data_IF_965824508797
#
_entry.id   IF_965824508797
#
_cell.length_a   1.000
_cell.length_b   1.000
_cell.length_c   1.000
_cell.angle_alpha   90.00
_cell.angle_beta   90.00
_cell.angle_gamma   90.00
#
_symmetry.space_group_name_H-M   'P 1'
#
loop_
_entity.id
_entity.type
_entity.pdbx_description
1 polymer ?
#
# COMPACT_ATOMS: atom_id res chain seq x y z
N UNK A 1 -3.13 16.23 4.18
CA UNK A 1 -1.23 15.00 4.19
C UNK A 1 -2.42 14.50 2.94
N UNK A 2 -0.74 14.60 1.50
CA UNK A 2 -1.51 13.84 0.24
C UNK A 2 -0.63 12.67 0.65
N UNK A 3 -1.15 11.75 -0.08
CA UNK A 3 -0.85 9.91 0.09
C UNK A 3 -0.79 9.41 -1.54
N UNK A 4 0.07 8.67 -1.40
CA UNK A 4 0.45 7.52 -2.49
C UNK A 4 0.38 6.15 -2.30
N UNK A 5 0.01 5.46 -2.85
CA UNK A 5 -0.03 4.00 -2.84
C UNK A 5 0.91 3.18 -4.50
N UNK A 6 1.42 2.48 -3.98
CA UNK A 6 2.17 1.85 -5.18
C UNK A 6 2.90 0.35 -4.62
N UNK A 7 3.16 -0.46 -5.92
CA UNK A 7 4.07 -1.67 -5.55
C UNK A 7 5.66 -1.44 -5.72
N UNK A 8 6.47 -2.20 -4.85
CA UNK A 8 7.54 -2.04 -5.21
C UNK A 8 8.08 -3.29 -4.66
N UNK A 9 9.68 -3.87 -4.99
CA UNK A 9 10.17 -4.57 -4.48
C UNK A 9 11.43 -4.13 -4.39
N UNK A 10 11.79 -2.79 -4.24
CA UNK A 10 12.94 -2.23 -3.32
C UNK A 10 12.16 -0.65 -2.84
N UNK A 11 11.79 -1.09 -1.51
CA UNK A 11 11.36 0.25 -0.99
C UNK A 11 12.20 1.55 -1.07
N UNK A 12 13.53 1.26 -0.13
CA UNK A 12 14.40 2.42 -0.47
C UNK A 12 14.51 2.94 -1.24
N UNK A 13 14.75 2.54 -2.47
CA UNK A 13 14.99 3.03 -3.88
C UNK A 13 13.74 3.82 -4.23
N UNK A 14 12.66 3.18 -4.05
CA UNK A 14 11.35 3.69 -4.82
C UNK A 14 11.51 5.29 -4.06
N UNK A 15 11.58 5.33 -2.48
CA UNK A 15 11.04 6.65 -1.92
C UNK A 15 12.59 7.77 -2.25
N UNK A 16 13.37 7.11 -2.72
CA UNK A 16 14.08 8.12 -3.42
C UNK A 16 13.74 8.63 -4.97
N UNK A 17 13.55 7.53 -5.32
CA UNK A 17 12.98 8.11 -6.88
C UNK A 17 11.68 9.10 -6.61
N UNK A 18 10.36 9.03 -5.68
CA UNK A 18 9.55 9.81 -5.63
C UNK A 18 9.80 10.96 -4.64
N UNK A 19 10.68 11.05 -4.12
CA UNK A 19 11.75 12.13 -3.95
C UNK A 19 12.82 12.88 -4.71
N UNK A 20 13.01 12.41 -5.91
CA UNK A 20 13.73 12.67 -7.09
C UNK A 20 15.23 12.98 -6.85
N UNK A 21 15.55 11.97 -5.93
CA UNK A 21 16.99 11.99 -5.70
C UNK A 21 17.48 10.98 -6.64
N UNK A 22 16.74 10.30 -7.39
CA UNK A 22 17.08 9.20 -8.31
C UNK A 22 16.00 9.65 -9.52
N UNK A 23 16.27 8.86 -10.71
CA UNK A 23 15.59 8.93 -11.94
C UNK A 23 14.08 7.86 -11.91
N UNK A 24 13.43 7.93 -12.60
CA UNK A 24 12.36 7.17 -12.55
C UNK A 24 11.15 7.49 -11.41
N UNK A 25 10.97 7.96 -10.54
CA UNK A 25 10.06 8.99 -10.02
C UNK A 25 8.43 8.98 -10.50
N UNK A 26 7.37 8.88 -9.76
CA UNK A 26 6.27 8.97 -10.43
C UNK A 26 5.55 10.02 -10.91
N UNK A 27 5.14 10.51 -11.52
CA UNK A 27 4.88 12.04 -12.30
C UNK A 27 3.78 12.55 -10.94
N UNK A 28 3.09 11.59 -10.56
CA UNK A 28 2.13 12.10 -9.68
C UNK A 28 3.07 12.49 -8.07
N UNK A 29 4.28 11.90 -7.93
CA UNK A 29 5.18 12.29 -6.92
C UNK A 29 6.18 13.06 -6.26
N UNK A 30 5.86 14.22 -7.79
CA UNK A 30 6.92 15.03 -8.35
C UNK A 30 6.85 16.05 -7.35
N UNK A 31 5.58 16.52 -7.28
CA UNK A 31 5.01 17.47 -6.12
C UNK A 31 5.31 17.37 -4.72
N UNK A 32 5.21 18.33 -3.31
CA UNK A 32 4.81 18.00 -2.18
C UNK A 32 6.02 16.90 -1.76
N UNK A 33 7.11 16.96 -2.24
CA UNK A 33 8.30 16.11 -2.02
C UNK A 33 8.64 17.23 -0.62
N UNK A 34 9.58 16.35 0.25
CA UNK A 34 9.63 14.81 0.74
C UNK A 34 8.69 14.12 0.90
N UNK A 35 8.37 13.15 0.18
CA UNK A 35 7.40 11.80 0.97
C UNK A 35 8.40 10.97 1.51
N UNK A 36 7.43 10.31 2.75
CA UNK A 36 7.55 9.26 3.73
C UNK A 36 6.90 7.64 3.33
N UNK A 37 7.77 6.97 3.82
CA UNK A 37 7.03 5.94 3.26
C UNK A 37 6.38 5.09 5.06
N UNK A 38 4.79 5.19 5.08
CA UNK A 38 4.09 5.21 6.02
C UNK A 38 3.60 3.61 6.50
N UNK A 39 3.58 2.74 5.57
CA UNK A 39 3.35 1.88 5.98
C UNK A 39 3.93 0.67 4.20
N UNK A 40 4.66 -0.40 4.83
CA UNK A 40 4.76 -1.56 3.73
C UNK A 40 4.22 -2.79 4.04
N UNK A 41 3.09 -3.19 3.26
CA UNK A 41 2.83 -4.45 3.16
C UNK A 41 3.55 -5.50 2.46
N UNK A 42 4.30 -6.53 2.86
CA UNK A 42 5.50 -7.73 2.73
C UNK A 42 4.40 -9.04 2.16
N UNK A 43 5.54 -9.80 1.78
CA UNK A 43 4.78 -11.28 1.63
C UNK A 43 3.82 -11.75 0.89
N UNK A 44 3.73 -11.11 -0.49
CA UNK A 44 2.89 -11.61 -1.39
C UNK A 44 3.41 -12.68 -2.25
N UNK A 45 2.69 -13.61 -2.65
CA UNK A 45 3.13 -14.91 -3.23
C UNK A 45 3.47 -14.82 -4.96
N UNK A 46 3.44 -13.41 -5.57
CA UNK A 46 3.56 -13.35 -6.48
C UNK A 46 3.47 -11.73 -6.67
N UNK A 47 4.35 -10.87 -7.64
CA UNK A 47 4.12 -9.88 -8.54
C UNK A 47 2.61 -9.35 -8.76
N UNK A 48 1.96 -9.99 -9.64
CA UNK A 48 0.50 -9.97 -9.88
C UNK A 48 -0.40 -10.14 -8.58
N UNK A 49 -0.20 -10.69 -7.44
CA UNK A 49 -1.07 -10.94 -6.11
C UNK A 49 -0.68 -9.64 -5.93
N UNK A 50 0.39 -9.00 -5.62
CA UNK A 50 0.67 -7.52 -5.13
C UNK A 50 -0.34 -6.54 -5.54
N UNK A 51 -0.25 -6.43 -7.12
CA UNK A 51 -0.43 -5.58 -8.19
C UNK A 51 -2.08 -5.57 -8.08
N UNK A 52 -2.78 -6.74 -7.44
CA UNK A 52 -3.83 -6.88 -7.16
C UNK A 52 -4.70 -6.16 -5.98
N UNK A 53 -3.67 -6.21 -5.15
CA UNK A 53 -3.89 -5.62 -3.69
C UNK A 53 -3.51 -4.03 -3.78
N UNK A 54 -2.67 -3.70 -4.40
CA UNK A 54 -2.79 -2.22 -4.97
C UNK A 54 -3.65 -1.60 -5.97
N UNK A 55 -4.48 -2.47 -6.86
CA UNK A 55 -5.19 -1.70 -7.59
C UNK A 55 -6.61 -1.89 -6.53
N UNK A 56 -6.94 -2.59 -5.79
CA UNK A 56 -7.44 -2.61 -4.78
C UNK A 56 -7.92 -1.62 -3.61
N UNK A 57 -6.66 -1.41 -3.40
CA UNK A 57 -6.16 -0.25 -2.36
C UNK A 57 -6.59 0.74 -3.21
N UNK A 58 -5.87 1.35 -4.00
CA UNK A 58 -5.90 2.62 -4.64
C UNK A 58 -7.85 2.71 -5.27
N UNK A 59 -8.73 1.71 -5.19
CA UNK A 59 -9.88 1.45 -6.41
C UNK A 59 -11.22 1.08 -5.46
N UNK A 60 -11.30 1.13 -4.07
CA UNK A 60 -11.79 0.35 -3.31
C UNK A 60 -13.39 0.36 -3.66
N UNK A 61 -13.58 1.49 -4.36
CA UNK A 61 -15.02 1.59 -4.69
C UNK A 61 -15.43 0.75 -6.21
N UNK A 62 -14.17 0.37 -6.87
CA UNK A 62 -14.49 -0.58 -8.19
C UNK A 62 -14.05 -2.38 -7.98
N UNK A 63 -13.34 -2.33 -6.46
CA UNK A 63 -12.73 -3.71 -6.65
C UNK A 63 -14.02 -4.52 -5.85
N UNK A 64 -14.48 -5.74 -6.30
CA UNK A 64 -15.41 -6.27 -5.97
C UNK A 64 -15.66 -6.96 -4.53
N UNK A 65 -14.23 -7.05 -3.98
CA UNK A 65 -14.08 -7.55 -2.92
C UNK A 65 -14.18 -6.63 -1.84
N UNK A 66 -14.00 -5.11 -1.97
CA UNK A 66 -14.24 -4.16 -0.75
C UNK A 66 -15.04 -3.32 -0.87
N UNK A 67 -15.79 -3.08 -2.20
CA UNK A 67 -16.84 -2.43 -2.71
C UNK A 67 -17.72 -2.17 -2.17
N UNK A 68 -18.71 -3.16 -1.58
CA UNK A 68 -19.90 -3.64 -0.68
C UNK A 68 -19.19 -3.47 0.59
N UNK A 69 -17.94 -3.04 1.18
CA UNK A 69 -17.83 -3.08 2.41
C UNK A 69 -16.95 -1.36 3.16
N UNK A 70 -16.67 -0.69 1.46
CA UNK A 70 -16.30 0.87 1.62
C UNK A 70 -17.53 1.63 2.56
N UNK A 71 -18.46 1.41 2.27
CA UNK A 71 -19.52 2.36 3.07
C UNK A 71 -19.51 2.01 4.55
N UNK A 72 -18.77 0.54 4.84
CA UNK A 72 -18.91 0.46 6.75
C UNK A 72 -17.70 0.35 6.92
N UNK A 73 -16.29 0.87 6.07
CA UNK A 73 -15.28 1.66 6.68
C UNK A 73 -15.16 3.39 6.30
N UNK A 74 -16.65 3.89 6.79
CA UNK A 74 -16.84 5.01 7.39
C UNK A 74 -16.30 5.81 6.01
N UNK A 75 -15.98 5.49 4.79
CA UNK A 75 -15.41 6.75 3.61
C UNK A 75 -16.56 6.98 3.32
N UNK A 76 -16.76 8.31 3.89
CA UNK A 76 -18.08 9.04 3.31
C UNK A 76 -17.59 9.63 2.27
N UNK A 77 -17.94 9.87 1.27
CA UNK A 77 -17.74 10.73 -0.30
C UNK A 77 -17.15 10.14 -1.20
N UNK A 78 -17.33 10.81 -2.42
CA UNK A 78 -16.42 10.24 -3.61
C UNK A 78 -15.45 11.47 -3.70
N UNK A 79 -14.12 10.72 -2.90
CA UNK A 79 -12.84 12.05 -2.86
C UNK A 79 -11.54 11.02 -2.91
N UNK A 80 -10.70 11.96 -2.49
CA UNK A 80 -9.06 11.70 -2.11
C UNK A 80 -9.11 11.29 -0.59
N UNK A 81 -9.16 10.11 0.02
CA UNK A 81 -9.09 9.36 1.04
C UNK A 81 -7.89 10.08 1.99
N UNK A 82 -7.47 10.83 3.29
CA UNK A 82 -6.73 11.00 4.03
C UNK A 82 -5.93 9.67 4.40
N UNK A 83 -4.63 9.66 5.63
CA UNK A 83 -3.79 8.38 5.70
C UNK A 83 -4.70 7.44 6.03
N UNK A 84 -5.25 7.85 7.79
CA UNK A 84 -6.31 7.12 8.45
C UNK A 84 -7.41 6.26 7.43
N UNK A 85 -7.77 6.62 6.69
CA UNK A 85 -8.78 5.68 5.74
C UNK A 85 -8.57 4.60 4.71
N UNK A 86 -6.88 5.07 4.10
CA UNK A 86 -6.01 4.23 3.40
C UNK A 86 -5.71 3.26 4.60
N UNK A 87 -5.38 3.61 5.59
CA UNK A 87 -4.89 2.50 6.78
C UNK A 87 -5.97 1.37 6.94
N UNK A 88 -7.09 2.04 6.94
CA UNK A 88 -8.62 1.41 7.21
C UNK A 88 -8.85 0.36 6.48
N UNK A 89 -8.58 0.59 4.96
CA UNK A 89 -8.88 -0.30 3.85
C UNK A 89 -7.89 -0.89 3.56
N UNK A 90 -6.62 -0.91 3.90
CA UNK A 90 -5.35 -2.01 3.77
C UNK A 90 -5.31 -2.82 4.74
N UNK A 91 -6.22 -2.74 6.41
CA UNK A 91 -6.15 -3.35 6.77
C UNK A 91 -7.71 -4.43 7.06
N UNK A 92 -9.01 -4.00 6.15
CA UNK A 92 -10.09 -4.70 5.36
C UNK A 92 -9.44 -5.76 4.58
N UNK A 93 -9.06 -5.24 3.22
CA UNK A 93 -7.99 -6.20 2.42
C UNK A 93 -7.27 -7.19 2.46
N UNK A 94 -6.73 -6.86 3.90
CA UNK A 94 -5.39 -8.08 4.38
C UNK A 94 -6.17 -9.04 5.07
N UNK A 95 -7.76 -9.00 5.54
CA UNK A 95 -8.98 -9.37 5.92
C UNK A 95 -9.67 -10.27 5.04
N UNK A 96 -9.59 -10.00 4.27
CA UNK A 96 -10.46 -10.27 3.30
C UNK A 96 -9.48 -11.46 2.32
N UNK A 97 -10.45 -12.19 1.46
CA UNK A 97 -10.09 -12.94 -0.02
C UNK A 97 -9.94 -12.51 -0.77
N UNK A 98 -8.54 -12.68 -1.65
CA UNK A 98 -7.67 -13.83 -1.64
C UNK A 98 -6.14 -13.50 -0.26
N UNK A 99 -6.47 -12.18 0.07
CA UNK A 99 -5.44 -11.97 0.65
C UNK A 99 -4.96 -12.24 2.22
N UNK A 100 -6.26 -13.03 2.71
CA UNK A 100 -6.25 -13.23 4.32
C UNK A 100 -4.91 -14.52 4.14
N UNK A 101 -4.87 -15.54 2.98
CA UNK A 101 -4.16 -16.83 3.68
C UNK A 101 -2.74 -16.31 2.83
N UNK A 102 -2.44 -15.24 2.32
CA UNK A 102 -1.41 -15.02 1.70
C UNK A 102 -0.24 -15.01 3.30
N UNK A 103 -0.83 -14.72 4.41
CA UNK A 103 0.11 -14.31 5.78
C UNK A 103 1.15 -12.99 5.22
N UNK A 104 -0.13 -11.92 4.60
CA UNK A 104 1.21 -10.65 5.00
C UNK A 104 1.45 -9.93 5.98
N UNK A 105 2.61 -9.53 5.72
CA UNK A 105 3.41 -8.70 6.98
C UNK A 105 3.25 -7.11 6.80
N UNK A 106 3.16 -6.46 7.64
CA UNK A 106 2.68 -4.85 7.35
C UNK A 106 4.11 -4.26 8.11
N UNK A 107 5.16 -3.47 7.76
CA UNK A 107 6.03 -2.64 8.29
C UNK A 107 5.75 -0.69 8.32
N UNK A 108 5.83 -0.30 9.71
CA UNK A 108 5.27 0.93 9.84
C UNK A 108 6.36 1.78 9.91
N UNK A 109 6.35 3.50 9.27
CA UNK A 109 7.35 4.04 9.46
C UNK A 109 7.72 4.13 10.94
N UNK A 110 6.47 4.45 11.93
CA UNK A 110 6.44 4.88 13.46
C UNK A 110 5.90 4.40 14.06
N UNK A 111 5.06 4.61 15.45
CA UNK A 111 3.96 3.98 16.21
C UNK A 111 3.09 4.35 15.87
N UNK A 112 3.07 5.87 15.88
CA UNK A 112 1.64 6.93 15.81
C UNK A 112 0.73 5.96 14.33
N UNK A 113 1.29 5.94 13.57
CA UNK A 113 1.03 5.07 12.13
C UNK A 113 0.60 3.53 12.72
N UNK A 114 1.42 2.91 13.30
CA UNK A 114 0.73 1.30 13.70
C UNK A 114 -0.48 1.53 14.68
N UNK A 115 -0.60 2.51 15.53
CA UNK A 115 -1.10 2.75 16.32
C UNK A 115 -2.67 3.43 15.67
N UNK A 116 -2.60 4.09 14.21
CA UNK A 116 -4.10 4.55 14.09
C UNK A 116 -4.11 3.89 13.16
N UNK A 117 -4.09 2.26 12.60
CA UNK A 117 -3.74 0.85 11.85
C UNK A 117 -4.54 0.29 12.66
N UNK A 118 -4.32 -0.31 14.13
CA UNK A 118 -4.43 -0.76 14.73
C UNK A 118 -5.72 -0.47 15.10
N UNK A 119 -5.64 0.72 15.14
CA UNK A 119 -7.18 1.41 15.64
C UNK A 119 -8.17 1.59 14.80
N UNK A 120 -8.09 1.65 13.95
CA UNK A 120 -8.79 1.49 12.37
C UNK A 120 -9.61 0.29 12.65
N UNK A 121 -11.44 0.63 12.52
CA UNK A 121 -12.64 -0.12 13.06
C UNK A 121 -12.73 -1.24 11.58
N UNK A 122 -12.61 -2.42 11.71
CA UNK A 122 -12.52 -3.26 10.20
C UNK A 122 -14.78 -3.26 10.29
N UNK A 123 -15.13 -3.37 8.98
CA UNK A 123 -16.68 -3.43 9.13
C UNK A 123 -17.20 -4.73 9.78
N UNK A 124 -18.22 -4.71 10.44
CA UNK A 124 -19.04 -6.33 10.55
C UNK A 124 -19.66 -6.88 9.09
N UNK A 125 -18.73 -7.71 9.11
CA UNK A 125 -18.63 -8.63 7.74
C UNK A 125 -18.46 -9.93 7.88
N UNK A 126 -18.96 -10.91 7.86
CA UNK A 126 -19.01 -12.74 7.77
C UNK A 126 -17.73 -12.53 6.70
N UNK A 127 -17.05 -12.33 6.04
CA UNK A 127 -16.60 -12.32 4.58
C UNK A 127 -14.84 -11.69 5.33
N UNK A 128 -15.25 -11.19 6.11
CA UNK A 128 -13.71 -10.88 6.84
C UNK A 128 -13.14 -12.23 7.75
N UNK A 129 -11.77 -12.32 7.73
CA UNK A 129 -10.88 -13.30 8.37
C UNK A 129 -9.80 -12.50 9.41
N UNK A 130 -10.64 -11.90 10.66
CA UNK A 130 -9.42 -10.80 11.08
C UNK A 130 -8.35 -11.60 11.80
N UNK A 131 -8.23 -13.12 11.88
CA UNK A 131 -7.09 -14.27 12.23
C UNK A 131 -6.23 -13.83 11.24
N UNK A 132 -6.14 -13.51 10.27
CA UNK A 132 -4.78 -13.13 9.28
C UNK A 132 -4.56 -11.82 9.65
N UNK A 133 -4.92 -11.46 10.70
CA UNK A 133 -4.31 -9.79 10.71
C UNK A 133 -3.33 -10.61 12.10
N UNK A 134 -3.90 -11.14 13.30
CA UNK A 134 -3.14 -11.91 14.23
C UNK A 134 -2.30 -12.16 13.81
N UNK A 135 -2.28 -13.29 13.00
CA UNK A 135 -1.30 -14.25 12.64
C UNK A 135 0.32 -13.27 11.78
N UNK A 136 -0.53 -12.04 11.20
CA UNK A 136 0.46 -11.01 10.52
C UNK A 136 1.85 -10.57 10.95
N UNK A 137 3.09 -10.79 10.54
CA UNK A 137 4.34 -10.16 10.67
C UNK A 137 3.62 -8.51 11.24
N UNK A 138 4.79 -7.90 12.04
CA UNK A 138 4.24 -6.52 12.16
C UNK A 138 5.38 -6.27 12.89
N UNK A 139 6.01 -4.63 11.91
CA UNK A 139 7.50 -4.19 12.79
C UNK A 139 6.99 -2.68 12.50
N UNK A 140 7.95 -1.92 13.32
CA UNK A 140 7.88 -1.13 12.90
C UNK A 140 9.46 -0.05 13.33
N UNK A 141 9.94 0.53 12.86
CA UNK A 141 11.39 0.87 12.18
C UNK A 141 11.55 1.46 11.22
N UNK A 142 13.15 1.82 10.58
CA UNK A 142 13.61 2.40 9.73
C UNK A 142 13.63 1.12 8.55
N UNK A 143 13.26 1.72 7.36
CA UNK A 143 12.92 0.61 6.39
C UNK A 143 14.28 -0.32 6.01
N UNK A 144 15.55 -0.70 6.76
CA UNK A 144 16.26 -1.44 6.83
C UNK A 144 16.00 -2.45 7.55
N UNK A 145 15.11 -2.66 8.40
CA UNK A 145 14.40 -3.87 8.89
C UNK A 145 13.47 -4.65 8.46
N UNK A 146 13.31 -4.02 6.95
CA UNK A 146 12.36 -4.80 6.17
C UNK A 146 13.69 -5.86 5.61
N UNK A 147 12.70 -7.39 5.48
CA UNK A 147 13.06 -8.79 5.43
C UNK A 147 13.84 -8.45 3.56
N UNK A 148 13.80 -7.96 3.07
CA UNK A 148 14.74 -7.39 1.71
C UNK A 148 16.18 -7.18 1.83
N UNK A 149 16.69 -6.66 3.28
CA UNK A 149 17.31 -5.71 3.68
C UNK A 149 18.32 -7.06 4.50
N UNK A 150 17.41 -7.76 4.55
CA UNK A 150 17.86 -8.55 6.72
C UNK A 150 18.86 -9.38 6.22
N UNK A 151 19.12 -9.69 5.16
CA UNK A 151 20.74 -9.83 4.72
C UNK A 151 21.30 -9.19 3.84
N UNK A 152 23.24 -9.64 4.59
CA UNK A 152 24.17 -8.67 3.82
C UNK A 152 23.94 -8.42 2.41
N UNK A 153 22.90 -9.02 1.53
CA UNK A 153 22.93 -8.49 -0.12
C UNK A 153 22.53 -6.58 -0.21
N UNK A 154 22.83 -6.00 0.66
CA UNK A 154 22.44 -4.63 0.75
C UNK A 154 23.65 -3.66 0.54
N UNK A 155 24.73 -4.87 -0.41
CA UNK A 155 25.71 -4.21 -0.55
C UNK A 155 26.27 -4.25 -2.33
N UNK A 156 25.28 -4.65 -3.09
CA UNK A 156 25.69 -5.39 -4.32
C UNK A 156 24.72 -4.58 -4.89
N UNK A 157 23.43 -4.03 -4.75
CA UNK A 157 22.53 -3.17 -5.42
C UNK A 157 23.01 -2.38 -6.36
N UNK A 158 24.47 -1.66 -6.51
CA UNK A 158 24.49 -0.69 -7.72
C UNK A 158 24.50 -1.88 -8.96
N UNK A 159 23.91 -1.13 -9.88
CA UNK A 159 24.07 -1.63 -11.10
C UNK A 159 23.21 -2.84 -11.40
N UNK A 160 21.93 -2.50 -11.68
CA UNK A 160 20.91 -2.67 -12.55
C UNK A 160 19.60 -2.06 -12.90
N UNK A 161 20.02 -1.38 -13.65
CA UNK A 161 18.94 -0.21 -14.30
C UNK A 161 17.77 -0.62 -14.71
N UNK A 162 17.33 -1.84 -14.58
CA UNK A 162 15.91 -2.65 -15.10
C UNK A 162 14.93 -2.43 -14.67
N UNK A 163 14.26 -1.35 -15.11
CA UNK A 163 13.05 -0.56 -15.31
C UNK A 163 11.74 -1.28 -14.09
N UNK A 164 11.61 -0.40 -13.75
CA UNK A 164 10.66 -0.98 -12.28
C UNK A 164 8.98 -0.10 -12.79
N UNK A 165 9.24 -0.32 -14.09
CA UNK A 165 8.26 0.53 -15.32
C UNK A 165 6.77 0.01 -14.57
N UNK A 166 6.04 0.72 -13.62
CA UNK A 166 5.09 0.79 -13.31
C UNK A 166 4.23 1.97 -14.25
N UNK A 167 3.66 1.04 -15.56
CA UNK A 167 2.46 1.88 -16.15
C UNK A 167 1.76 2.40 -15.41
N UNK A 168 1.11 3.51 -14.58
CA UNK A 168 0.65 4.22 -14.06
C UNK A 168 -0.58 4.78 -15.01
N UNK A 169 -1.32 3.35 -14.98
CA UNK A 169 -2.51 3.47 -15.60
C UNK A 169 -3.59 4.79 -15.44
N UNK A 170 -3.29 5.25 -16.93
CA UNK A 170 -4.45 6.70 -16.66
C UNK A 170 -6.07 6.11 -16.98
N UNK A 171 -6.98 6.34 -15.68
CA UNK A 171 -8.02 6.38 -15.65
C UNK A 171 -8.43 8.46 -15.63
N UNK A 172 -8.52 8.44 -16.95
CA UNK A 172 -8.53 9.47 -17.73
C UNK A 172 -10.65 9.67 -17.61
N UNK A 173 -10.89 10.96 -16.91
CA UNK A 173 -11.97 11.81 -17.02
C UNK A 173 -13.03 11.46 -17.46
N UNK A 174 -14.51 11.00 -16.59
CA UNK A 174 -15.73 11.77 -17.18
C UNK A 174 -15.70 12.73 -17.86
N UNK A 175 -15.96 12.08 -19.18
CA UNK A 175 -16.95 13.04 -20.36
C UNK A 175 -18.69 13.00 -19.96
N UNK A 176 -19.12 13.49 -19.62
CA UNK A 176 -20.86 13.47 -19.78
C UNK A 176 -20.76 15.08 -20.50
N UNK A 177 -21.14 15.17 -21.38
CA UNK A 177 -21.63 16.66 -21.69
C UNK A 177 -23.52 16.09 -22.75
N UNK A 178 -24.08 17.35 -22.41
CA UNK A 178 -25.59 17.48 -22.19
C UNK A 178 -26.12 16.41 -23.12
#
# INVERSE_FOLDING_TARGET
MSTYIGFTVHPKRRIRQHNGEIKAGARRTRMKRPWQMALVVTGFPSKSAALQFEWAWQHPYKDRHVKGKVGALALKGRGSYGLKAKLAICKALMCLEPWCRYGLGTHFADNDIAAVFRAAALPDSDALQPRALDDAPRCVGPLDALAVYASGAAAAASLSDEDDDNDDGDDGGSGDSD
#
